data_IF_736850521862
#
_entry.id   IF_736850521862
#
_cell.length_a   1.000
_cell.length_b   1.000
_cell.length_c   1.000
_cell.angle_alpha   90.00
_cell.angle_beta   90.00
_cell.angle_gamma   90.00
#
_symmetry.space_group_name_H-M   'P 1'
#
loop_
_entity.id
_entity.type
_entity.pdbx_description
1 polymer ?
#
# COMPACT_ATOMS: atom_id res chain seq x y z
N UNK A 1 -0.43 -10.97 -15.66
CA UNK A 1 0.26 -10.73 -14.38
C UNK A 1 -0.64 -10.06 -13.49
N UNK A 2 -0.82 -10.07 -12.02
CA UNK A 2 -1.79 -9.32 -11.40
C UNK A 2 -1.24 -8.58 -10.22
N UNK A 3 -1.89 -7.35 -10.33
CA UNK A 3 -1.05 -5.86 -9.57
C UNK A 3 -2.16 -5.13 -8.89
N UNK A 4 -1.75 -5.21 -7.08
CA UNK A 4 -2.35 -4.22 -6.81
C UNK A 4 -2.44 -2.93 -6.64
N UNK A 5 -3.21 -1.69 -7.09
CA UNK A 5 -2.78 -0.52 -7.28
C UNK A 5 -3.57 -0.12 -5.70
N UNK A 6 -2.62 -0.15 -4.37
CA UNK A 6 -2.99 0.33 -3.59
C UNK A 6 -3.50 1.64 -3.14
N UNK A 7 -4.85 2.71 -2.53
CA UNK A 7 -5.03 3.74 -2.45
C UNK A 7 -4.38 3.28 -0.52
N UNK A 8 -3.55 4.30 -0.78
CA UNK A 8 -2.29 4.97 0.58
C UNK A 8 -3.03 5.93 1.99
N UNK A 9 -4.41 5.79 2.10
CA UNK A 9 -5.39 6.40 2.94
C UNK A 9 -6.79 5.85 2.92
N UNK A 10 -6.98 6.20 3.81
CA UNK A 10 -8.64 6.07 4.19
C UNK A 10 -9.24 7.34 4.29
N UNK A 11 -9.11 8.25 3.61
CA UNK A 11 -9.86 9.26 3.66
C UNK A 11 -10.86 9.20 2.22
N UNK A 12 -11.92 9.09 2.79
CA UNK A 12 -13.19 9.35 1.58
C UNK A 12 -13.19 10.36 -0.17
N UNK A 13 -11.87 11.15 0.44
CA UNK A 13 -11.67 12.17 -1.08
C UNK A 13 -10.14 11.99 -0.82
N UNK A 14 -9.56 11.61 -1.80
CA UNK A 14 -8.49 11.24 -2.34
C UNK A 14 -7.74 11.72 -3.45
N UNK A 15 -6.81 12.56 -3.89
CA UNK A 15 -6.18 12.83 -5.06
C UNK A 15 -5.41 11.00 -5.78
N UNK A 16 -4.80 10.73 -4.50
CA UNK A 16 -4.10 9.57 -4.84
C UNK A 16 -5.18 8.43 -5.03
N UNK A 17 -6.27 8.36 -4.75
CA UNK A 17 -7.41 7.39 -5.36
C UNK A 17 -7.56 7.55 -6.69
N UNK A 18 -7.72 8.76 -6.81
CA UNK A 18 -8.12 9.06 -8.46
C UNK A 18 -6.64 8.51 -9.13
N UNK A 19 -5.67 8.97 -8.74
CA UNK A 19 -3.92 8.12 -9.56
C UNK A 19 -3.92 6.79 -9.55
N UNK A 20 -4.65 6.12 -8.93
CA UNK A 20 -4.59 4.71 -8.43
C UNK A 20 -5.40 4.05 -9.41
N UNK A 21 -6.99 4.86 -9.79
CA UNK A 21 -8.08 4.53 -11.04
C UNK A 21 -7.28 4.98 -11.88
N UNK A 22 -6.18 5.82 -11.81
CA UNK A 22 -6.30 6.16 -13.71
C UNK A 22 -5.18 5.28 -13.98
N UNK A 23 -4.62 5.30 -13.03
CA UNK A 23 -3.32 3.57 -13.20
C UNK A 23 -4.02 2.37 -14.20
N UNK A 24 -4.93 1.98 -12.88
CA UNK A 24 -5.30 0.65 -13.53
C UNK A 24 -6.32 0.83 -15.14
N UNK A 25 -6.98 2.58 -15.19
CA UNK A 25 -7.81 2.64 -16.42
C UNK A 25 -6.45 2.64 -17.46
N UNK A 26 -5.68 3.58 -17.43
CA UNK A 26 -4.65 3.30 -18.64
C UNK A 26 -3.79 2.41 -19.14
N UNK A 27 -3.45 1.26 -18.07
CA UNK A 27 -2.72 0.18 -18.20
C UNK A 27 -2.89 -0.96 -18.02
N UNK A 28 -4.76 -1.22 -18.32
CA UNK A 28 -5.09 -2.08 -17.89
C UNK A 28 -5.29 -2.90 -19.24
N UNK A 29 -4.85 -2.68 -20.40
CA UNK A 29 -4.39 -3.11 -21.20
C UNK A 29 -2.99 -4.01 -21.15
N UNK A 30 -1.93 -3.94 -20.15
CA UNK A 30 -0.22 -4.21 -19.73
C UNK A 30 -0.79 -5.53 -18.83
N UNK A 31 -1.81 -5.02 -18.09
CA UNK A 31 -1.44 -6.08 -16.95
C UNK A 31 -3.16 -6.11 -16.40
N UNK A 32 -3.69 -7.20 -15.14
CA UNK A 32 -4.74 -7.14 -14.36
C UNK A 32 -4.48 -6.11 -13.01
N UNK A 33 -4.91 -4.38 -13.00
CA UNK A 33 -4.84 -3.75 -12.25
C UNK A 33 -5.94 -4.03 -11.09
N UNK A 34 -5.75 -4.37 -9.99
CA UNK A 34 -6.98 -4.40 -8.86
C UNK A 34 -6.52 -3.22 -8.32
N UNK A 35 -7.62 -1.87 -8.08
CA UNK A 35 -7.61 -1.22 -7.29
C UNK A 35 -7.90 -1.68 -6.14
N UNK A 36 -7.44 -1.70 -4.75
CA UNK A 36 -7.48 -1.95 -3.61
C UNK A 36 -7.83 -0.74 -2.17
N UNK A 37 -8.73 -0.45 -1.48
CA UNK A 37 -8.52 0.55 -0.59
C UNK A 37 -8.61 -0.76 0.83
N UNK A 38 -8.11 0.70 1.57
CA UNK A 38 -7.40 0.04 3.31
C UNK A 38 -8.39 0.94 4.33
N UNK A 39 -9.65 1.32 3.61
CA UNK A 39 -10.45 1.99 4.73
C UNK A 39 -11.31 1.28 5.53
N UNK A 40 -11.30 -0.15 5.40
CA UNK A 40 -12.33 -0.72 6.16
C UNK A 40 -11.56 -1.75 6.70
N UNK A 41 -9.90 -1.76 6.61
CA UNK A 41 -9.17 -2.66 7.53
C UNK A 41 -9.32 -2.73 9.30
N UNK A 42 -8.97 -3.63 9.98
CA UNK A 42 -9.07 -3.69 10.98
C UNK A 42 -7.40 -2.36 11.80
N UNK A 43 -7.27 -1.93 12.50
CA UNK A 43 -6.11 -1.13 12.87
C UNK A 43 -5.43 -2.08 13.69
N UNK A 44 -4.00 -2.12 13.11
CA UNK A 44 -3.12 -2.91 13.88
C UNK A 44 -2.40 -2.31 15.31
N UNK A 45 -2.78 -4.30 15.98
CA UNK A 45 -2.27 -3.51 17.22
C UNK A 45 -1.67 -5.62 17.20
N UNK A 46 -0.02 -5.49 18.18
CA UNK A 46 0.47 -6.09 18.23
C UNK A 46 -0.19 -7.63 18.94
N UNK A 47 -1.26 -7.16 20.02
CA UNK A 47 -1.85 -8.21 20.54
C UNK A 47 -2.92 -8.77 19.88
N UNK A 48 -3.95 -8.25 18.70
CA UNK A 48 -5.08 -8.36 17.48
C UNK A 48 -4.30 -9.76 17.15
N UNK A 49 -5.26 -10.42 16.77
CA UNK A 49 -5.25 -11.45 15.80
C UNK A 49 -6.28 -11.17 14.71
N UNK A 50 -5.89 -11.42 13.47
CA UNK A 50 -6.14 -11.42 12.28
C UNK A 50 -7.80 -11.35 11.65
N UNK A 51 -8.83 -10.47 11.96
CA UNK A 51 -9.72 -10.65 11.36
C UNK A 51 -10.06 -11.13 9.87
N UNK A 52 -11.05 -10.80 9.66
CA UNK A 52 -11.97 -11.93 7.92
C UNK A 52 -10.94 -10.85 7.09
N UNK A 53 -11.20 -9.20 7.47
CA UNK A 53 -10.86 -8.22 6.33
C UNK A 53 -9.36 -8.24 6.65
N UNK A 54 -8.43 -8.49 7.47
CA UNK A 54 -7.54 -8.22 7.22
C UNK A 54 -6.78 -10.05 7.04
N UNK A 55 -7.35 -10.85 6.90
CA UNK A 55 -7.12 -12.15 6.08
C UNK A 55 -7.22 -12.20 5.18
N UNK A 56 -8.21 -11.47 4.20
CA UNK A 56 -8.43 -11.35 2.85
C UNK A 56 -7.16 -9.94 2.40
N UNK A 57 -6.82 -9.46 3.26
CA UNK A 57 -6.25 -7.87 2.70
C UNK A 57 -4.45 -9.24 2.57
N UNK A 58 -4.23 -9.72 3.51
CA UNK A 58 -3.10 -10.68 3.49
C UNK A 58 -2.93 -11.62 2.20
N UNK A 59 -4.31 -12.09 1.77
CA UNK A 59 -4.66 -13.11 0.58
C UNK A 59 -4.27 -12.49 -0.57
N UNK A 60 -5.03 -10.94 -0.55
CA UNK A 60 -4.99 -10.15 -1.89
C UNK A 60 -3.63 -10.01 -2.01
N UNK A 61 -2.69 -9.22 -1.09
CA UNK A 61 -1.26 -9.16 -1.86
C UNK A 61 -0.41 -10.57 -1.52
N UNK A 62 -0.67 -11.32 -1.42
CA UNK A 62 0.37 -12.80 -1.37
C UNK A 62 0.13 -13.08 -2.79
N UNK A 63 -1.05 -12.85 -3.57
CA UNK A 63 -1.63 -13.42 -4.80
C UNK A 63 -1.09 -12.83 -6.18
N UNK A 64 -0.95 -11.45 -5.40
CA UNK A 64 -0.17 -10.49 -6.73
C UNK A 64 1.29 -10.64 -6.65
N UNK A 65 1.58 -10.17 -8.45
CA UNK A 65 2.72 -10.35 -8.69
C UNK A 65 3.75 -9.11 -8.16
N UNK A 66 3.17 -7.95 -8.30
CA UNK A 66 3.34 -6.61 -7.46
C UNK A 66 2.30 -5.85 -7.09
N UNK A 67 3.02 -4.35 -6.74
CA UNK A 67 2.17 -3.29 -5.82
C UNK A 67 2.40 -1.98 -6.38
N UNK A 68 1.52 -1.56 -6.62
CA UNK A 68 1.87 0.17 -6.84
C UNK A 68 1.01 0.81 -5.24
N UNK A 69 1.65 1.42 -4.99
CA UNK A 69 0.90 2.31 -3.37
C UNK A 69 1.27 3.66 -4.21
N UNK A 70 -0.50 4.12 -4.28
CA UNK A 70 -0.45 5.74 -4.09
C UNK A 70 -0.76 6.31 -2.45
N UNK A 71 0.30 7.24 -2.42
CA UNK A 71 0.35 7.56 -0.99
C UNK A 71 0.52 9.19 -1.06
N UNK A 72 -0.70 9.76 -0.44
CA UNK A 72 -0.57 11.15 -0.17
C UNK A 72 0.58 11.55 1.48
N UNK A 73 0.47 12.66 1.73
CA UNK A 73 1.63 13.03 2.50
C UNK A 73 0.60 13.35 3.42
N UNK A 74 1.16 13.14 5.14
CA UNK A 74 -0.07 14.08 6.38
C UNK A 74 1.17 14.73 7.05
N UNK A 75 0.83 15.10 7.43
CA UNK A 75 2.63 15.68 8.94
C UNK A 75 3.73 15.09 8.37
N UNK A 76 3.98 15.45 6.66
CA UNK A 76 5.34 14.98 6.43
C UNK A 76 5.98 13.57 6.42
N UNK A 77 4.56 12.49 6.84
CA UNK A 77 4.66 11.10 6.64
C UNK A 77 3.94 10.48 5.77
N UNK A 78 3.88 9.16 5.59
CA UNK A 78 2.79 8.18 5.03
C UNK A 78 1.50 8.33 6.48
N UNK A 79 -0.19 8.03 5.91
CA UNK A 79 -1.04 7.97 6.70
C UNK A 79 -0.85 6.75 7.42
N UNK A 80 -1.30 6.94 8.63
CA UNK A 80 -1.54 5.97 9.90
C UNK A 80 -2.32 4.84 9.47
N UNK A 81 -3.24 4.79 8.67
CA UNK A 81 -4.30 4.08 8.03
C UNK A 81 -3.26 3.02 6.96
N UNK A 82 -2.59 3.43 6.54
CA UNK A 82 -1.56 3.20 5.33
C UNK A 82 -0.40 2.17 6.12
N UNK A 83 0.40 3.15 7.39
CA UNK A 83 1.23 2.43 8.23
C UNK A 83 1.01 1.15 9.12
N UNK A 84 -0.40 1.42 9.43
CA UNK A 84 -1.68 -0.05 9.99
C UNK A 84 -1.61 -1.22 8.93
N UNK A 85 -1.73 -0.61 7.48
CA UNK A 85 -2.11 -2.29 7.01
C UNK A 85 -0.69 -3.00 5.96
N UNK A 86 0.16 -2.00 6.56
CA UNK A 86 1.41 -2.67 5.86
C UNK A 86 2.31 -3.41 7.21
N UNK A 87 1.77 -3.03 8.64
CA UNK A 87 2.48 -3.55 9.74
C UNK A 87 1.52 -5.67 9.60
N UNK A 88 0.76 -5.49 9.05
CA UNK A 88 -0.34 -6.88 9.24
C UNK A 88 0.35 -7.76 7.89
N UNK A 89 1.24 -6.73 6.79
CA UNK A 89 1.87 -7.88 6.06
C UNK A 89 3.04 -8.08 6.41
N UNK A 90 3.45 -7.80 7.37
CA UNK A 90 4.94 -7.68 8.13
C UNK A 90 5.39 -9.27 9.10
N UNK A 91 6.62 -9.13 9.11
CA UNK A 91 7.10 -10.11 9.66
C UNK A 91 6.03 -10.72 10.91
N UNK A 92 5.28 -9.46 11.96
CA UNK A 92 5.56 -9.29 13.16
C UNK A 92 3.60 -10.21 13.45
N UNK A 93 2.64 -9.95 12.49
CA UNK A 93 1.98 -10.73 12.39
C UNK A 93 1.24 -11.84 11.86
N UNK A 94 2.47 -12.21 10.81
CA UNK A 94 2.47 -13.89 10.12
C UNK A 94 3.52 -13.44 9.29
N UNK A 95 3.19 -14.74 8.23
CA UNK A 95 4.45 -15.00 7.78
C UNK A 95 4.65 -13.47 6.18
N UNK A 96 6.06 -13.23 6.17
CA UNK A 96 6.05 -11.79 5.78
C UNK A 96 5.85 -12.26 4.39
N UNK A 97 4.62 -11.45 3.25
CA UNK A 97 4.24 -11.71 2.09
C UNK A 97 4.68 -10.52 1.39
N UNK A 98 5.65 -9.59 1.73
CA UNK A 98 6.03 -8.71 1.31
C UNK A 98 7.29 -8.75 0.75
N UNK A 99 8.25 -9.83 0.93
CA UNK A 99 9.36 -10.13 1.27
C UNK A 99 9.85 -10.44 -0.37
N UNK A 100 10.70 -9.85 -1.01
CA UNK A 100 10.30 -10.05 -1.93
C UNK A 100 9.69 -9.32 -3.51
N UNK A 101 8.86 -9.12 -2.80
CA UNK A 101 7.23 -8.52 -3.51
C UNK A 101 8.04 -7.39 -4.56
N UNK A 102 7.40 -7.26 -5.69
CA UNK A 102 7.65 -5.42 -6.44
C UNK A 102 6.90 -4.47 -5.96
N UNK A 103 7.50 -3.32 -5.67
CA UNK A 103 6.32 -2.51 -5.22
C UNK A 103 7.11 -1.27 -5.47
N UNK A 104 6.23 -0.48 -6.85
CA UNK A 104 6.35 0.59 -6.80
C UNK A 104 5.41 1.77 -5.78
N UNK A 105 6.11 3.27 -5.63
CA UNK A 105 5.18 3.71 -4.96
C UNK A 105 4.80 5.18 -5.49
N UNK A 106 4.16 5.51 -5.97
CA UNK A 106 3.85 7.15 -6.10
C UNK A 106 3.23 7.97 -5.59
N UNK A 107 2.93 8.97 -5.48
CA UNK A 107 2.71 9.66 -4.73
C UNK A 107 1.95 11.32 -6.16
N UNK A 108 0.75 11.95 -5.04
CA UNK A 108 0.26 13.04 -5.79
C UNK A 108 -0.33 14.03 -4.70
N UNK A 109 -0.48 15.48 -4.54
CA UNK A 109 -0.65 16.59 -4.12
C UNK A 109 -1.46 17.60 -4.86
N UNK A 110 -2.26 18.55 -4.04
CA UNK A 110 -2.61 19.36 -4.68
C UNK A 110 -1.22 20.78 -4.71
N UNK A 111 -0.44 20.71 -4.14
CA UNK A 111 0.74 21.57 -3.79
C UNK A 111 1.66 20.54 -5.48
N UNK A 112 2.81 21.17 -5.18
CA UNK A 112 4.33 21.21 -6.17
C UNK A 112 4.99 19.75 -5.84
N UNK A 113 4.69 19.36 -4.55
CA UNK A 113 5.51 18.60 -4.18
C UNK A 113 5.37 16.73 -4.36
N UNK A 114 4.54 16.14 -4.56
CA UNK A 114 3.79 15.31 -4.90
C UNK A 114 4.14 14.60 -3.91
N UNK A 115 3.76 14.87 -2.87
CA UNK A 115 3.95 13.75 -1.68
C UNK A 115 5.18 13.14 -1.38
N UNK A 116 6.38 14.26 -1.88
CA UNK A 116 7.61 13.45 -1.51
C UNK A 116 8.86 12.50 -0.35
N UNK A 117 7.85 13.47 0.73
CA UNK A 117 8.67 12.81 2.18
C UNK A 117 7.63 11.69 2.32
N UNK A 118 6.43 11.45 2.21
CA UNK A 118 5.29 10.55 2.57
C UNK A 118 6.86 9.33 1.58
N UNK A 119 6.03 9.12 0.25
CA UNK A 119 7.93 8.45 -0.56
C UNK A 119 8.25 8.11 0.18
N UNK A 120 9.58 9.17 0.59
CA UNK A 120 10.98 8.63 1.02
C UNK A 120 10.37 7.48 2.23
N UNK A 121 9.33 7.82 3.07
CA UNK A 121 8.80 7.72 4.29
C UNK A 121 8.82 6.30 4.25
N UNK A 122 7.74 5.83 2.99
CA UNK A 122 7.52 4.47 2.86
C UNK A 122 8.34 3.83 2.14
N UNK A 123 9.16 3.76 1.13
CA UNK A 123 10.34 3.43 0.87
C UNK A 123 11.54 2.74 2.28
N UNK A 124 11.37 3.44 3.01
CA UNK A 124 12.02 2.75 4.07
C UNK A 124 11.80 2.00 4.81
N UNK A 125 10.42 1.89 5.24
CA UNK A 125 9.16 0.76 5.70
C UNK A 125 9.64 -0.08 4.78
N UNK A 126 9.31 0.31 3.54
CA UNK A 126 9.12 -1.60 2.44
C UNK A 126 10.45 -2.12 2.94
N UNK A 127 11.76 -1.17 2.73
CA UNK A 127 12.89 -1.88 2.90
C UNK A 127 13.38 -2.59 4.00
N UNK A 128 12.77 -2.44 5.40
CA UNK A 128 13.08 -2.69 6.63
C UNK A 128 13.02 -4.60 6.74
N UNK A 129 13.84 -4.69 7.70
CA UNK A 129 13.69 -6.05 7.58
C UNK A 129 12.79 -6.94 7.82
N UNK A 130 11.95 -6.78 8.39
CA UNK A 130 10.49 -7.15 8.37
C UNK A 130 9.36 -7.18 7.18
N UNK A 131 9.65 -6.05 6.44
CA UNK A 131 8.87 -6.18 4.81
C UNK A 131 10.05 -6.76 4.11
N UNK A 132 11.28 -6.37 3.75
CA UNK A 132 12.45 -6.97 3.08
C UNK A 132 11.71 -7.17 1.23
N UNK A 133 10.91 -5.85 0.75
CA UNK A 133 10.23 -5.75 -0.39
C UNK A 133 11.43 -5.38 -1.47
N UNK A 134 11.09 -5.79 -2.62
CA UNK A 134 12.04 -5.25 -3.55
C UNK A 134 11.31 -4.21 -4.45
N UNK A 135 11.93 -3.07 -3.47
CA UNK A 135 11.45 -1.72 -3.97
C UNK A 135 11.73 -0.82 -5.38
N UNK A 136 10.50 -0.61 -6.34
CA UNK A 136 11.25 -0.26 -7.67
C UNK A 136 11.63 1.06 -7.43
#
# INVERSE_FOLDING_TARGET
>A
MKILAVVGTNAPFSYNRFLAKFIAKRYGDKADIEVKEIDKLTPFSRTDTADDSIKQWVKDVKSANGIIITVPEYDHAIPAALKSSLEWLGSHAGPNVMKMKPVAVVGTSYGTQGASRAQEDIREILLSPDMSANVL
#
